data_IF_437712482805
#
_entry.id   IF_437712482805
#
_cell.length_a   1.000
_cell.length_b   1.000
_cell.length_c   1.000
_cell.angle_alpha   90.00
_cell.angle_beta   90.00
_cell.angle_gamma   90.00
#
_symmetry.space_group_name_H-M   'P 1'
#
loop_
_entity.id
_entity.type
_entity.pdbx_description
1 polymer ?
#
# COMPACT_ATOMS: atom_id res chain seq x y z
N UNK A 1 28.08 8.39 1.07
CA UNK A 1 27.18 6.98 0.31
C UNK A 1 26.21 7.22 1.13
N UNK A 2 24.91 7.83 0.83
CA UNK A 2 23.45 7.59 1.71
C UNK A 2 22.92 6.30 1.18
N UNK A 3 22.21 5.78 2.26
CA UNK A 3 21.28 5.01 1.80
C UNK A 3 19.92 5.50 1.60
N UNK A 4 19.57 4.54 0.36
CA UNK A 4 17.89 5.00 0.26
C UNK A 4 17.13 4.82 1.17
N UNK A 5 16.49 6.08 1.44
CA UNK A 5 15.54 5.94 2.80
C UNK A 5 14.20 4.92 1.71
N UNK A 6 13.52 3.99 2.69
CA UNK A 6 12.56 3.30 2.27
C UNK A 6 11.40 4.43 2.17
N UNK A 7 11.16 4.28 0.94
CA UNK A 7 10.15 5.79 0.01
C UNK A 7 8.73 5.57 1.11
N UNK A 8 8.70 6.32 1.73
CA UNK A 8 7.04 6.35 2.89
C UNK A 8 6.07 6.84 1.46
N UNK A 9 6.15 6.50 1.27
CA UNK A 9 4.12 6.78 0.24
C UNK A 9 3.13 7.61 0.99
N UNK A 10 3.49 8.95 0.54
CA UNK A 10 2.49 9.96 0.58
C UNK A 10 1.37 10.08 -0.09
N UNK A 11 2.06 9.02 -1.79
CA UNK A 11 1.06 8.92 -2.95
C UNK A 11 1.64 8.35 -3.55
N UNK A 12 0.52 7.48 -4.31
CA UNK A 12 0.27 6.74 -5.28
C UNK A 12 1.47 6.86 -6.44
N UNK A 13 2.07 7.78 -6.93
CA UNK A 13 2.67 8.17 -7.83
C UNK A 13 3.96 8.14 -7.14
N UNK A 14 4.89 7.02 -8.40
CA UNK A 14 6.16 6.95 -7.98
C UNK A 14 7.11 8.13 -8.52
N UNK A 15 8.19 8.88 -8.38
CA UNK A 15 8.34 9.78 -9.22
C UNK A 15 9.33 9.39 -10.63
N UNK A 16 9.23 10.10 -11.41
CA UNK A 16 9.74 10.00 -12.31
C UNK A 16 11.04 10.25 -12.52
N UNK A 17 11.67 9.26 -12.21
CA UNK A 17 12.80 9.02 -12.22
C UNK A 17 13.47 8.98 -13.96
N UNK A 18 14.59 9.58 -14.42
CA UNK A 18 15.29 9.22 -15.88
C UNK A 18 15.16 7.89 -16.26
N UNK A 19 15.62 6.51 -15.07
CA UNK A 19 15.50 5.46 -15.38
C UNK A 19 14.23 4.80 -15.19
N UNK A 20 13.59 5.32 -14.41
CA UNK A 20 11.82 4.75 -14.62
C UNK A 20 11.11 5.37 -15.86
N UNK A 21 11.36 6.63 -16.36
CA UNK A 21 10.82 7.18 -17.63
C UNK A 21 11.33 6.38 -18.67
N UNK A 22 12.82 6.15 -19.24
CA UNK A 22 13.33 4.94 -19.87
C UNK A 22 12.70 3.64 -20.13
N UNK A 23 12.40 3.25 -18.90
CA UNK A 23 11.58 1.54 -18.95
C UNK A 23 10.50 1.62 -18.93
N UNK A 24 9.95 3.07 -18.77
CA UNK A 24 8.14 3.13 -19.33
C UNK A 24 8.07 3.52 -20.35
N UNK A 25 8.43 4.23 -21.22
CA UNK A 25 8.59 4.27 -22.86
C UNK A 25 9.23 2.96 -23.33
N UNK A 26 9.77 2.32 -22.83
CA UNK A 26 10.22 1.12 -23.73
C UNK A 26 9.16 -0.16 -23.75
N UNK A 27 8.50 0.28 -22.25
CA UNK A 27 7.05 -0.71 -22.49
C UNK A 27 5.67 -0.20 -23.59
N UNK A 28 5.52 1.22 -23.59
CA UNK A 28 4.82 1.93 -24.63
C UNK A 28 5.41 1.36 -25.84
N UNK A 29 6.39 1.71 -25.89
CA UNK A 29 6.83 1.55 -27.52
C UNK A 29 6.44 0.14 -27.81
N UNK A 30 6.68 -1.12 -27.18
CA UNK A 30 6.44 -2.41 -27.50
C UNK A 30 5.39 -3.16 -27.66
N UNK A 31 4.23 -1.86 -26.83
CA UNK A 31 2.72 -2.44 -27.54
C UNK A 31 2.67 -0.97 -28.15
N UNK A 32 2.93 0.23 -28.78
CA UNK A 32 2.48 0.43 -30.09
C UNK A 32 3.26 -0.19 -31.20
N UNK A 33 4.38 -0.42 -31.25
CA UNK A 33 4.85 -1.29 -32.15
C UNK A 33 4.32 -2.83 -32.94
N UNK A 34 3.76 -3.41 -31.86
CA UNK A 34 2.45 -4.23 -31.81
C UNK A 34 3.88 -5.90 -31.78
N UNK A 35 4.57 -5.64 -30.60
CA UNK A 35 5.43 -6.93 -30.69
C UNK A 35 4.91 -7.99 -29.96
N UNK A 36 5.55 -9.30 -30.41
CA UNK A 36 4.84 -10.36 -29.64
C UNK A 36 4.12 -10.00 -28.19
N UNK A 37 3.73 -10.68 -27.37
CA UNK A 37 3.34 -11.01 -26.10
C UNK A 37 4.00 -11.05 -25.59
N UNK A 38 4.90 -12.13 -25.59
CA UNK A 38 6.72 -12.32 -24.99
C UNK A 38 7.40 -11.38 -24.79
N UNK A 39 7.47 -10.12 -25.85
CA UNK A 39 8.50 -8.98 -25.79
C UNK A 39 7.64 -8.52 -25.15
N UNK A 40 6.64 -8.06 -24.77
CA UNK A 40 5.49 -6.71 -24.21
C UNK A 40 5.78 -7.27 -23.05
N UNK A 41 5.76 -8.46 -22.55
CA UNK A 41 6.08 -9.13 -20.99
C UNK A 41 7.11 -9.31 -20.90
N UNK A 42 8.28 -9.06 -21.63
CA UNK A 42 9.96 -8.68 -21.49
C UNK A 42 9.55 -7.65 -20.77
N UNK A 43 9.27 -6.51 -21.58
CA UNK A 43 9.72 -4.94 -21.27
C UNK A 43 8.62 -4.24 -19.84
N UNK A 44 7.41 -4.94 -19.68
CA UNK A 44 6.30 -4.96 -18.65
C UNK A 44 7.54 -5.74 -17.28
N UNK A 45 7.99 -6.89 -17.11
CA UNK A 45 9.28 -7.25 -16.16
C UNK A 45 10.16 -6.35 -15.97
N UNK A 46 10.84 -5.55 -16.86
CA UNK A 46 12.17 -4.96 -17.10
C UNK A 46 11.57 -3.78 -15.78
N UNK A 47 10.36 -2.74 -16.40
CA UNK A 47 9.77 -2.02 -16.01
C UNK A 47 9.20 -2.20 -13.60
N UNK A 48 9.39 -3.70 -13.54
CA UNK A 48 8.57 -3.33 -12.59
C UNK A 48 9.86 -4.12 -11.67
N UNK A 49 10.95 -4.88 -12.24
CA UNK A 49 12.27 -4.57 -11.79
C UNK A 49 12.86 -3.31 -11.34
N UNK A 50 12.85 -1.96 -12.49
CA UNK A 50 13.38 -0.73 -12.24
C UNK A 50 12.46 -0.15 -10.96
N UNK A 51 10.83 -0.31 -10.95
CA UNK A 51 10.36 0.11 -9.81
C UNK A 51 10.89 -0.58 -8.08
N UNK A 52 11.24 -1.88 -8.46
CA UNK A 52 11.73 -2.95 -7.53
C UNK A 52 13.01 -2.20 -7.05
N UNK A 53 13.93 -1.67 -7.94
CA UNK A 53 15.38 -1.15 -6.90
C UNK A 53 15.02 0.15 -6.79
N UNK A 54 14.33 1.14 -7.10
CA UNK A 54 13.97 2.14 -6.50
C UNK A 54 12.95 2.48 -5.18
N UNK A 55 12.53 0.58 -4.79
CA UNK A 55 11.97 0.94 -3.30
C UNK A 55 10.24 1.28 -3.67
N UNK A 56 9.21 1.37 -5.00
CA UNK A 56 8.49 1.75 -5.27
C UNK A 56 7.73 0.54 -5.80
N UNK A 57 8.38 -0.76 -5.39
CA UNK A 57 7.05 -1.73 -5.82
C UNK A 57 6.57 -2.22 -4.94
N UNK A 58 7.05 -2.00 -3.59
CA UNK A 58 6.59 -2.41 -2.58
C UNK A 58 4.62 -2.79 -2.41
N UNK A 59 3.98 -1.54 -2.52
CA UNK A 59 2.62 -1.22 -2.82
C UNK A 59 2.00 -1.77 -4.15
N UNK A 60 2.84 -1.96 -4.99
CA UNK A 60 2.50 -2.63 -6.92
C UNK A 60 2.41 -3.93 -6.80
N UNK A 61 3.18 -4.58 -5.77
CA UNK A 61 3.45 -6.00 -6.17
C UNK A 61 3.14 -6.45 -4.34
N UNK A 62 3.00 -5.59 -3.28
CA UNK A 62 2.38 -6.29 -1.97
C UNK A 62 1.03 -6.31 -1.64
N UNK A 63 0.07 -5.52 -3.05
CA UNK A 63 -1.39 -5.24 -2.92
C UNK A 63 -2.01 -6.26 -3.53
N UNK A 64 -1.48 -6.88 -4.38
CA UNK A 64 -1.91 -8.26 -5.30
C UNK A 64 -1.99 -9.34 -4.25
N UNK A 65 -1.04 -9.30 -3.09
CA UNK A 65 -1.35 -10.85 -1.88
C UNK A 65 -2.14 -9.89 -0.31
N UNK A 66 -2.96 -8.79 -0.74
CA UNK A 66 -3.45 -7.84 0.43
C UNK A 66 -4.65 -8.89 0.61
N UNK A 67 -4.65 -9.62 1.31
CA UNK A 67 -5.50 -10.37 2.63
C UNK A 67 -6.48 -8.78 2.84
N UNK A 68 -7.83 -9.27 3.47
CA UNK A 68 -9.01 -8.63 3.09
C UNK A 68 -8.10 -7.35 4.21
N UNK A 69 -8.04 -8.18 5.29
CA UNK A 69 -6.95 -7.01 6.03
C UNK A 69 -6.27 -5.51 5.60
N UNK A 70 -5.90 -5.77 4.91
CA UNK A 70 -4.69 -5.11 4.24
C UNK A 70 -5.65 -4.22 3.40
N UNK A 71 -6.67 -4.49 2.98
CA UNK A 71 -7.56 -3.69 2.04
C UNK A 71 -8.11 -2.85 2.43
N UNK A 72 -8.62 -3.51 4.15
CA UNK A 72 -9.54 -2.45 4.58
C UNK A 72 -8.38 -1.31 5.62
N UNK A 73 -7.47 -1.99 5.49
CA UNK A 73 -6.28 -1.14 6.41
C UNK A 73 -6.23 0.19 5.28
N UNK A 74 -5.78 -0.06 3.92
CA UNK A 74 -5.68 0.64 2.94
C UNK A 74 -6.81 1.86 2.91
N UNK A 75 -7.82 1.68 2.50
CA UNK A 75 -8.77 2.05 2.70
C UNK A 75 -8.25 3.31 3.96
N UNK A 76 -8.20 2.49 5.33
CA UNK A 76 -8.28 3.40 6.19
C UNK A 76 -7.18 4.64 5.96
N UNK A 77 -6.25 4.21 5.43
CA UNK A 77 -4.82 4.94 5.76
C UNK A 77 -5.10 5.97 4.39
N UNK A 78 -6.13 5.85 3.40
CA UNK A 78 -6.74 7.17 2.48
C UNK A 78 -7.45 8.71 3.47
N UNK A 79 -7.40 8.46 4.32
CA UNK A 79 -8.39 9.20 5.15
C UNK A 79 -8.23 9.23 6.90
N UNK A 80 -7.49 8.81 7.60
CA UNK A 80 -7.28 8.04 8.63
C UNK A 80 -7.68 9.32 9.79
N UNK A 81 -8.26 10.69 9.82
CA UNK A 81 -8.99 11.40 10.59
C UNK A 81 -9.94 11.29 10.28
N UNK A 82 -10.80 10.16 9.56
CA UNK A 82 -12.51 10.08 8.93
C UNK A 82 -12.78 9.12 10.53
N UNK A 83 -14.26 9.18 10.12
CA UNK A 83 -15.06 8.24 11.22
C UNK A 83 -15.23 7.19 10.53
N UNK A 84 -13.95 6.02 10.65
CA UNK A 84 -14.60 4.48 9.89
C UNK A 84 -15.52 4.05 10.62
N UNK A 85 -16.17 3.13 9.59
CA UNK A 85 -17.02 2.03 9.88
C UNK A 85 -17.40 0.75 9.15
N UNK A 86 -17.75 -0.18 9.72
CA UNK A 86 -17.87 -1.31 9.10
C UNK A 86 -18.83 -1.44 7.68
N UNK A 87 -20.11 -0.96 7.86
CA UNK A 87 -21.08 -0.64 6.65
C UNK A 87 -20.00 0.05 5.50
N UNK A 88 -19.84 1.28 5.45
CA UNK A 88 -18.79 2.16 4.95
C UNK A 88 -17.91 1.50 4.34
N UNK A 89 -16.72 0.87 5.15
CA UNK A 89 -15.42 0.00 3.99
C UNK A 89 -16.19 -1.25 3.28
N UNK A 90 -17.19 -1.64 4.04
CA UNK A 90 -18.24 -3.17 3.43
C UNK A 90 -18.72 -2.56 2.01
N UNK A 91 -19.18 -1.44 2.34
CA UNK A 91 -19.99 -0.17 0.57
C UNK A 91 -18.56 -0.81 -0.33
N UNK A 92 -17.82 -0.17 0.36
CA UNK A 92 -16.38 0.42 -0.48
C UNK A 92 -15.62 -0.61 -1.41
N UNK A 93 -15.41 -1.65 -0.76
CA UNK A 93 -14.84 -3.18 -0.86
C UNK A 93 -16.36 -4.08 -1.71
N UNK A 94 -17.55 -3.55 -2.02
CA UNK A 94 -18.76 -3.87 -2.83
C UNK A 94 -18.69 -5.59 -1.75
N UNK A 95 -19.00 -5.49 -0.47
CA UNK A 95 -18.91 -6.98 0.13
C UNK A 95 -20.37 -6.03 1.36
N UNK A 96 -20.77 -7.19 1.69
CA UNK A 96 -22.08 -7.39 2.92
C UNK A 96 -21.11 -7.33 3.80
N UNK A 97 -21.51 -6.22 5.11
CA UNK A 97 -20.93 -6.03 6.29
C UNK A 97 -20.76 -7.59 7.06
N UNK A 98 -21.43 -8.86 7.12
CA UNK A 98 -21.45 -9.88 7.50
C UNK A 98 -20.09 -10.43 6.93
N UNK A 99 -20.33 -10.68 5.60
CA UNK A 99 -18.95 -11.12 4.93
C UNK A 99 -17.83 -10.42 5.12
N UNK A 100 -17.50 -9.36 5.20
CA UNK A 100 -16.42 -8.41 5.76
C UNK A 100 -16.27 -8.87 7.19
N UNK A 101 -17.00 -9.30 7.78
CA UNK A 101 -16.62 -9.35 9.62
C UNK A 101 -15.88 -10.86 9.76
N UNK A 102 -16.64 -11.90 8.66
CA UNK A 102 -16.47 -12.98 8.81
C UNK A 102 -15.22 -13.15 8.12
N UNK A 103 -14.29 -12.37 7.22
CA UNK A 103 -13.37 -13.37 6.83
C UNK A 103 -12.16 -12.20 7.29
N UNK A 104 -12.53 -11.31 7.89
CA UNK A 104 -11.60 -10.70 8.45
C UNK A 104 -11.11 -11.19 10.05
N UNK A 105 -12.45 -12.25 10.81
CA UNK A 105 -11.83 -13.30 11.55
C UNK A 105 -11.04 -14.51 11.19
N UNK A 106 -11.40 -14.87 9.99
CA UNK A 106 -10.86 -15.63 9.26
C UNK A 106 -9.20 -15.31 9.04
N UNK A 107 -8.91 -14.10 8.87
CA UNK A 107 -7.53 -13.57 8.93
C UNK A 107 -7.15 -13.48 10.43
N UNK A 108 -7.77 -13.43 11.60
CA UNK A 108 -7.47 -13.16 12.59
C UNK A 108 -7.29 -11.90 13.34
N UNK A 109 -8.03 -11.00 12.08
CA UNK A 109 -7.93 -9.81 12.26
C UNK A 109 -9.46 -9.06 12.56
N UNK A 110 -9.68 -8.23 13.65
CA UNK A 110 -10.81 -7.41 13.75
C UNK A 110 -10.81 -5.67 13.03
N UNK A 111 -12.03 -5.52 12.81
CA UNK A 111 -12.00 -3.98 12.11
C UNK A 111 -11.51 -3.23 12.93
N UNK A 112 -12.03 -2.79 14.42
CA UNK A 112 -11.49 -2.08 15.16
C UNK A 112 -9.77 -2.35 15.22
N UNK A 113 -9.07 -3.36 15.31
CA UNK A 113 -7.51 -3.14 15.47
C UNK A 113 -7.21 -3.02 14.45
N UNK A 114 -7.74 -2.78 13.14
CA UNK A 114 -7.20 -2.32 12.32
C UNK A 114 -7.14 -0.47 11.84
N UNK A 115 -8.27 -0.08 12.39
CA UNK A 115 -8.65 1.36 12.30
C UNK A 115 -8.14 2.10 13.38
N UNK A 116 -7.83 1.27 14.57
CA UNK A 116 -6.86 1.68 15.79
C UNK A 116 -5.74 1.49 15.16
N UNK A 117 -5.04 0.48 14.64
CA UNK A 117 -3.56 0.54 14.04
C UNK A 117 -3.29 1.30 12.99
N UNK A 118 -3.77 1.84 12.40
CA UNK A 118 -4.15 3.06 11.37
C UNK A 118 -4.06 4.43 11.92
N UNK A 119 -4.54 4.69 13.03
CA UNK A 119 -4.51 5.60 13.74
C UNK A 119 -3.05 5.91 14.53
N UNK A 120 -2.94 4.80 15.43
CA UNK A 120 -1.25 4.50 16.12
C UNK A 120 0.18 4.59 15.00
N UNK A 121 -0.49 4.68 13.79
CA UNK A 121 0.85 4.99 12.72
C UNK A 121 0.95 6.69 12.33
N UNK A 122 0.11 7.30 13.32
CA UNK A 122 -0.05 8.89 12.84
C UNK A 122 0.19 9.36 14.14
N UNK A 123 -0.40 8.87 15.38
CA UNK A 123 0.41 9.31 16.85
C UNK A 123 1.72 9.07 17.17
N UNK A 124 2.61 9.72 17.15
CA UNK A 124 3.40 9.07 17.82
C UNK A 124 3.15 8.82 19.24
N UNK A 125 3.77 7.47 19.60
CA UNK A 125 3.90 7.03 21.24
C UNK A 125 3.54 7.72 21.94
N UNK A 126 3.20 8.41 23.03
CA UNK A 126 3.49 9.39 23.84
C UNK A 126 4.86 8.85 24.64
N UNK A 127 6.11 9.21 24.88
CA UNK A 127 6.99 8.95 25.53
C UNK A 127 6.12 8.48 26.94
N UNK A 128 6.49 7.38 27.39
CA UNK A 128 6.31 6.84 28.54
C UNK A 128 6.71 8.44 29.46
N UNK A 129 5.49 9.02 30.11
CA UNK A 129 5.63 9.78 31.07
C UNK A 129 6.30 9.24 32.26
N UNK A 130 7.26 9.25 32.52
CA UNK A 130 8.79 8.71 33.75
C UNK A 130 7.94 9.73 34.30
N UNK A 131 7.03 9.54 35.26
CA UNK A 131 6.85 10.17 36.20
C UNK A 131 7.49 10.55 37.11
N UNK A 132 8.56 11.48 37.35
CA UNK A 132 9.17 12.19 38.59
C UNK A 132 7.67 12.21 39.75
N UNK A 133 8.06 10.87 40.62
CA UNK A 133 8.66 10.51 41.48
C UNK A 133 9.41 11.39 42.61
N UNK A 134 9.40 12.71 42.80
CA UNK A 134 9.97 13.52 43.60
C UNK A 134 9.57 13.09 45.11
N UNK A 135 10.28 11.67 45.56
CA UNK A 135 10.46 11.86 47.17
C UNK A 135 11.41 11.32 47.33
#
# INVERSE_FOLDING_TARGET
>A
MSEPQPGRLTSLCAPATPDLLFMWQNVLQAVRSGLSAELQHHQAMGLLLALHQAGYAGPLLNERQQNLSGQVRQIIMLSPAQAWSVPRVAKMLFLGESTLRRRLQQEDQSFRQIVEGGAYGLCPRPATIDLITDR
#
